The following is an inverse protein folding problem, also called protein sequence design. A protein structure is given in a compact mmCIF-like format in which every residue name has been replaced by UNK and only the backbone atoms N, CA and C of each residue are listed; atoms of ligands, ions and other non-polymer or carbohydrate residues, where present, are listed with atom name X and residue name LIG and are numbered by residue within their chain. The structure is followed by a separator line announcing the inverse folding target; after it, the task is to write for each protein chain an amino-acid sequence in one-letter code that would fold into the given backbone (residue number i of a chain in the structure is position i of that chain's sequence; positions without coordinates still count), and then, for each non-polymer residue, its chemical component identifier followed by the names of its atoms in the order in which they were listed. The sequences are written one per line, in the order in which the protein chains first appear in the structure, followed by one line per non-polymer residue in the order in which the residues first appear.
data_IF_800028217699
#
_entry.id   IF_800028217699
#
_cell.length_a   1.000
_cell.length_b   1.000
_cell.length_c   1.000
_cell.angle_alpha   90.00
_cell.angle_beta   90.00
_cell.angle_gamma   90.00
#
_symmetry.space_group_name_H-M   'P 1'
#
loop_
_entity.id
_entity.type
_entity.pdbx_description
1 polymer ?
#
# COMPACT_ATOMS: atom_id res chain seq x y z
N UNK A 1 -43.76 26.43 41.42
CA UNK A 1 -45.01 27.02 40.70
C UNK A 1 -44.82 26.75 39.27
N UNK A 2 -46.31 26.52 38.59
CA UNK A 2 -47.10 27.45 37.78
C UNK A 2 -46.53 28.55 37.04
N UNK A 3 -47.43 28.42 35.86
CA UNK A 3 -48.42 28.21 35.35
C UNK A 3 -48.20 27.84 33.55
N UNK A 4 -48.45 26.70 32.62
CA UNK A 4 -50.24 26.77 31.78
C UNK A 4 -50.03 28.21 31.46
N UNK A 5 -50.30 27.67 29.82
CA UNK A 5 -51.49 27.23 29.27
C UNK A 5 -50.95 27.55 27.58
N UNK A 6 -51.80 26.12 27.05
CA UNK A 6 -53.09 25.72 26.65
C UNK A 6 -53.98 26.12 25.77
N UNK A 7 -54.89 25.89 24.81
CA UNK A 7 -56.04 25.81 23.85
C UNK A 7 -55.13 25.95 22.19
N UNK A 8 -55.03 25.11 21.28
CA UNK A 8 -56.36 23.69 20.98
C UNK A 8 -57.68 24.28 21.27
N UNK A 9 -58.38 23.22 19.79
CA UNK A 9 -59.78 23.07 19.68
C UNK A 9 -60.10 24.23 18.22
N UNK A 10 -60.85 23.75 17.28
CA UNK A 10 -61.76 22.63 16.75
C UNK A 10 -61.55 21.97 15.21
N UNK A 11 -62.22 21.36 15.00
CA UNK A 11 -62.64 21.01 13.00
C UNK A 11 -63.28 22.01 12.42
N UNK A 12 -63.24 21.60 11.04
CA UNK A 12 -63.87 22.13 9.62
C UNK A 12 -63.68 20.88 8.57
N UNK A 13 -64.88 19.95 8.31
CA UNK A 13 -64.78 19.26 7.69
C UNK A 13 -65.96 19.78 6.55
N UNK A 14 -65.67 19.84 4.77
CA UNK A 14 -66.63 20.31 3.86
C UNK A 14 -66.36 19.17 2.79
N UNK A 15 -66.68 18.66 2.17
CA UNK A 15 -66.76 18.02 0.87
C UNK A 15 -67.40 18.82 -0.39
N UNK A 16 -66.68 18.98 -1.46
CA UNK A 16 -67.17 19.35 -2.59
C UNK A 16 -66.11 18.68 -3.82
N UNK A 17 -66.88 17.85 -4.35
CA UNK A 17 -66.14 16.66 -5.95
C UNK A 17 -66.71 17.65 -6.99
N UNK A 18 -65.73 17.88 -7.75
CA UNK A 18 -65.78 18.30 -9.30
C UNK A 18 -64.76 17.99 -9.98
N UNK A 19 -65.34 17.05 -10.85
CA UNK A 19 -64.99 16.45 -11.65
C UNK A 19 -64.80 17.06 -13.29
N UNK A 20 -63.56 16.57 -14.13
CA UNK A 20 -63.28 17.60 -15.64
C UNK A 20 -62.96 18.57 -15.61
N UNK A 21 -61.95 18.98 -17.21
CA UNK A 21 -61.46 17.98 -17.99
C UNK A 21 -60.32 18.05 -18.15
N UNK A 22 -59.30 17.14 -19.17
CA UNK A 22 -57.92 17.71 -19.59
C UNK A 22 -58.07 18.50 -20.23
N UNK A 23 -56.73 19.31 -20.58
CA UNK A 23 -56.30 20.30 -21.64
C UNK A 23 -54.83 20.52 -21.11
N UNK A 24 -54.42 20.11 -22.18
CA UNK A 24 -53.06 20.28 -22.05
C UNK A 24 -52.47 21.69 -22.27
N UNK A 25 -51.15 21.97 -21.25
CA UNK A 25 -50.49 23.21 -21.59
C UNK A 25 -48.98 23.05 -21.46
N UNK A 26 -48.66 22.91 -22.70
CA UNK A 26 -46.83 22.60 -22.31
C UNK A 26 -46.40 23.62 -21.62
N UNK A 27 -45.05 23.15 -21.29
CA UNK A 27 -44.45 23.93 -20.05
C UNK A 27 -43.00 23.56 -20.14
N UNK A 28 -41.91 24.18 -20.98
CA UNK A 28 -40.48 23.98 -21.16
C UNK A 28 -39.80 24.09 -19.67
N UNK A 29 -38.90 23.18 -19.50
CA UNK A 29 -38.59 22.68 -18.15
C UNK A 29 -38.51 23.39 -16.91
N UNK A 30 -38.92 23.30 -15.94
CA UNK A 30 -37.91 23.73 -14.62
C UNK A 30 -36.46 23.02 -14.41
N UNK A 31 -35.56 23.26 -14.58
CA UNK A 31 -34.12 22.91 -14.25
C UNK A 31 -34.57 22.53 -12.91
N UNK A 32 -34.56 21.76 -12.26
CA UNK A 32 -34.22 21.16 -10.69
C UNK A 32 -32.46 20.94 -11.10
N UNK A 33 -31.90 21.36 -10.33
CA UNK A 33 -30.53 21.57 -9.82
C UNK A 33 -30.26 20.15 -9.28
N UNK A 34 -30.03 19.16 -10.38
CA UNK A 34 -29.44 17.66 -10.19
C UNK A 34 -28.07 17.84 -9.27
N UNK A 35 -27.65 18.41 -8.16
CA UNK A 35 -26.76 18.12 -7.56
C UNK A 35 -26.45 16.66 -7.26
N UNK A 36 -25.84 15.77 -8.56
CA UNK A 36 -25.31 14.42 -8.58
C UNK A 36 -24.35 14.71 -7.79
N UNK A 37 -24.19 14.19 -6.36
CA UNK A 37 -23.25 13.83 -5.81
C UNK A 37 -22.16 13.02 -6.59
N UNK A 38 -21.05 13.43 -7.05
CA UNK A 38 -20.01 12.56 -7.40
C UNK A 38 -19.83 11.03 -6.40
N UNK A 39 -20.57 10.00 -6.63
CA UNK A 39 -19.74 9.39 -5.87
C UNK A 39 -19.16 8.94 -6.43
N UNK A 40 -17.58 9.33 -5.84
CA UNK A 40 -16.45 8.75 -6.01
C UNK A 40 -15.90 7.20 -6.00
N UNK A 41 -16.44 6.70 -7.29
CA UNK A 41 -16.48 5.09 -6.98
C UNK A 41 -14.67 4.84 -7.02
N UNK A 42 -14.47 4.43 -5.82
CA UNK A 42 -13.65 3.89 -5.37
C UNK A 42 -12.85 3.14 -6.70
N UNK A 43 -12.13 2.92 -7.34
CA UNK A 43 -11.82 1.90 -8.23
C UNK A 43 -11.33 0.78 -7.36
N UNK A 44 -11.49 -0.54 -7.54
CA UNK A 44 -10.76 -1.79 -7.05
C UNK A 44 -9.44 -1.97 -7.23
N UNK A 45 -8.64 -1.79 -6.33
CA UNK A 45 -7.43 -2.10 -5.74
C UNK A 45 -6.56 -2.49 -7.12
N UNK A 46 -7.08 -4.14 -7.35
CA UNK A 46 -6.94 -4.95 -8.61
C UNK A 46 -8.22 -4.93 -9.26
N UNK A 47 -7.93 -5.33 -10.52
CA UNK A 47 -8.70 -6.18 -11.57
C UNK A 47 -8.37 -7.55 -12.24
N UNK A 48 -9.20 -8.35 -12.43
CA UNK A 48 -8.50 -10.22 -13.00
C UNK A 48 -8.70 -9.86 -14.31
N UNK A 49 -7.65 -10.03 -15.28
CA UNK A 49 -7.56 -10.68 -16.77
C UNK A 49 -7.24 -11.58 -16.87
N UNK A 50 -8.28 -12.36 -17.83
CA UNK A 50 -7.55 -13.43 -18.40
C UNK A 50 -7.44 -13.93 -19.92
N UNK A 51 -5.99 -14.21 -20.16
CA UNK A 51 -5.54 -14.72 -21.77
C UNK A 51 -4.92 -15.47 -21.71
N UNK A 52 -4.13 -15.32 -22.89
CA UNK A 52 -3.22 -16.31 -23.71
C UNK A 52 -1.80 -15.04 -23.72
N UNK A 53 -0.93 -15.65 -23.21
CA UNK A 53 0.50 -15.21 -24.02
C UNK A 53 0.84 -14.75 -25.45
N UNK A 54 1.09 -13.93 -25.86
CA UNK A 54 1.05 -13.67 -27.34
C UNK A 54 2.95 -13.29 -27.66
N UNK A 55 3.48 -12.68 -26.86
CA UNK A 55 4.92 -12.27 -26.71
C UNK A 55 5.23 -12.01 -25.21
N UNK A 56 6.90 -12.30 -25.11
CA UNK A 56 7.01 -12.41 -23.70
C UNK A 56 8.59 -11.35 -23.85
N UNK A 57 8.37 -10.00 -23.73
CA UNK A 57 9.49 -9.16 -23.65
C UNK A 57 10.58 -9.48 -22.67
N UNK A 58 11.89 -9.17 -22.61
CA UNK A 58 12.79 -9.26 -21.63
C UNK A 58 13.26 -8.23 -21.52
N UNK A 59 14.41 -8.02 -20.32
CA UNK A 59 15.26 -7.00 -20.30
C UNK A 59 16.73 -7.73 -20.24
N UNK A 60 18.01 -7.03 -20.95
CA UNK A 60 19.65 -7.48 -21.35
C UNK A 60 19.42 -8.50 -20.03
N UNK A 61 19.85 -8.76 -19.17
CA UNK A 61 19.78 -9.37 -17.86
C UNK A 61 18.44 -10.90 -17.81
N UNK A 62 17.77 -10.65 -18.73
CA UNK A 62 16.78 -11.74 -18.99
C UNK A 62 15.40 -12.04 -18.51
N UNK A 63 15.25 -10.98 -17.36
CA UNK A 63 13.87 -10.76 -16.86
C UNK A 63 12.73 -10.47 -17.61
N UNK A 64 11.21 -10.94 -17.13
CA UNK A 64 10.60 -10.78 -17.99
C UNK A 64 10.37 -8.87 -17.57
N UNK A 65 9.68 -7.96 -18.69
CA UNK A 65 9.43 -6.79 -18.22
C UNK A 65 8.34 -6.24 -18.84
N UNK A 66 7.47 -6.99 -19.79
CA UNK A 66 6.31 -7.19 -19.99
C UNK A 66 5.82 -8.36 -20.43
N UNK A 67 4.57 -8.41 -20.67
CA UNK A 67 3.57 -8.93 -21.25
C UNK A 67 2.81 -9.00 -22.30
N UNK A 68 2.60 -9.35 -23.41
CA UNK A 68 1.65 -9.15 -24.54
C UNK A 68 0.68 -9.78 -24.38
N UNK A 69 -0.57 -9.80 -24.04
CA UNK A 69 -1.80 -10.71 -23.82
C UNK A 69 -2.86 -10.38 -24.53
N UNK A 70 -3.54 -12.07 -25.14
CA UNK A 70 -4.93 -11.98 -26.34
C UNK A 70 -5.88 -12.63 -25.40
N UNK A 71 -7.31 -12.11 -25.57
CA UNK A 71 -8.40 -12.65 -24.71
C UNK A 71 -9.13 -12.41 -25.55
N UNK A 72 -10.14 -13.83 -26.21
CA UNK A 72 -11.61 -13.75 -27.01
C UNK A 72 -12.96 -12.61 -26.52
N UNK A 73 -12.31 -12.55 -24.71
CA UNK A 73 -13.30 -11.45 -23.99
C UNK A 73 -13.15 -10.20 -23.71
N UNK A 74 -11.72 -10.35 -23.67
CA UNK A 74 -11.37 -8.99 -23.29
C UNK A 74 -10.04 -7.82 -23.91
N UNK A 75 -9.93 -8.49 -25.12
CA UNK A 75 -8.74 -8.23 -26.60
C UNK A 75 -7.47 -8.27 -25.81
N UNK A 76 -6.82 -7.53 -26.38
CA UNK A 76 -5.30 -7.89 -26.70
C UNK A 76 -4.92 -6.31 -25.28
N UNK A 77 -4.23 -6.98 -24.24
CA UNK A 77 -3.84 -6.29 -23.52
C UNK A 77 -2.20 -6.40 -23.25
N UNK A 78 -1.38 -5.32 -22.19
CA UNK A 78 -0.10 -4.98 -22.44
C UNK A 78 -0.16 -5.29 -20.33
N UNK A 79 0.94 -6.14 -20.70
CA UNK A 79 0.86 -6.06 -18.64
C UNK A 79 2.38 -5.96 -18.68
N UNK A 80 2.86 -5.19 -18.11
CA UNK A 80 4.23 -4.49 -17.33
C UNK A 80 4.20 -4.83 -16.36
N UNK A 81 5.41 -6.02 -16.43
CA UNK A 81 6.04 -6.55 -15.33
C UNK A 81 7.21 -5.87 -14.60
N UNK A 82 6.97 -5.70 -13.19
CA UNK A 82 8.16 -5.11 -12.16
C UNK A 82 8.45 -5.79 -11.29
N UNK A 83 9.74 -5.71 -10.44
CA UNK A 83 9.93 -6.52 -9.39
C UNK A 83 9.03 -7.22 -8.52
N UNK A 84 8.43 -5.80 -7.97
CA UNK A 84 6.88 -6.45 -7.09
C UNK A 84 5.65 -7.59 -7.78
N UNK A 85 6.10 -7.60 -9.23
CA UNK A 85 4.97 -8.49 -9.57
C UNK A 85 4.93 -9.94 -9.32
N UNK A 86 4.18 -10.52 -8.25
CA UNK A 86 4.15 -11.97 -7.90
C UNK A 86 4.07 -12.75 -8.79
N UNK A 87 4.60 -14.28 -8.76
CA UNK A 87 4.35 -15.08 -9.81
C UNK A 87 4.03 -16.59 -8.89
N UNK A 88 2.27 -16.78 -9.16
CA UNK A 88 1.97 -17.85 -8.43
C UNK A 88 1.50 -18.92 -9.19
N UNK A 89 2.24 -20.59 -8.85
CA UNK A 89 1.39 -21.96 -9.18
C UNK A 89 0.52 -22.00 -8.19
N UNK A 90 -0.95 -21.85 -9.06
CA UNK A 90 -2.09 -21.85 -8.44
C UNK A 90 -2.53 -23.14 -7.41
N UNK A 91 -1.97 -24.35 -8.54
CA UNK A 91 -1.84 -25.58 -8.27
C UNK A 91 -1.20 -26.24 -7.10
N UNK A 92 0.02 -25.99 -6.89
CA UNK A 92 0.92 -26.56 -5.93
C UNK A 92 0.47 -25.07 -4.26
N UNK A 93 0.22 -24.12 -4.57
CA UNK A 93 -0.24 -23.29 -3.51
C UNK A 93 1.31 -22.70 -3.53
N UNK A 94 2.39 -22.10 -4.23
CA UNK A 94 3.50 -22.15 -4.18
C UNK A 94 4.39 -20.70 -4.98
N UNK A 95 5.23 -20.12 -5.35
CA UNK A 95 5.99 -18.83 -6.11
C UNK A 95 6.06 -19.98 -7.72
N UNK A 96 5.75 -19.03 -8.70
CA UNK A 96 6.17 -19.83 -9.93
C UNK A 96 7.37 -19.08 -10.26
N UNK A 97 8.33 -19.81 -11.07
CA UNK A 97 9.38 -19.69 -11.46
C UNK A 97 8.63 -18.90 -13.17
N UNK A 98 9.20 -17.24 -12.91
CA UNK A 98 9.02 -16.77 -14.48
C UNK A 98 9.65 -17.21 -15.31
N UNK A 99 10.71 -17.35 -15.30
CA UNK A 99 11.42 -17.87 -16.43
C UNK A 99 11.13 -19.35 -17.18
N UNK A 100 10.46 -19.79 -16.44
CA UNK A 100 9.69 -21.01 -17.11
C UNK A 100 7.96 -20.54 -18.19
N UNK A 101 7.68 -19.40 -17.91
CA UNK A 101 6.63 -19.07 -18.79
C UNK A 101 6.88 -19.42 -20.73
N UNK A 102 5.95 -19.54 -20.90
CA UNK A 102 6.20 -19.61 -22.53
C UNK A 102 4.91 -19.10 -23.50
N UNK A 103 5.13 -18.36 -24.62
CA UNK A 103 4.48 -18.04 -25.22
C UNK A 103 3.15 -19.59 -25.84
N UNK A 104 1.90 -18.86 -25.72
CA UNK A 104 0.67 -19.69 -26.05
C UNK A 104 0.37 -19.91 -24.89
N UNK A 105 0.70 -19.75 -23.92
CA UNK A 105 0.20 -20.25 -22.27
C UNK A 105 -1.29 -19.48 -21.69
N UNK A 106 -1.70 -19.80 -21.50
CA UNK A 106 -2.94 -18.89 -20.62
C UNK A 106 -2.82 -19.18 -19.09
N UNK A 107 -2.91 -17.87 -19.23
CA UNK A 107 -2.72 -17.16 -17.48
C UNK A 107 -3.51 -16.38 -16.71
N UNK A 108 -3.72 -16.16 -15.54
CA UNK A 108 -4.66 -15.31 -15.23
C UNK A 108 -3.69 -14.13 -14.59
N UNK A 109 -3.98 -12.63 -14.60
CA UNK A 109 -3.11 -11.47 -14.33
C UNK A 109 -3.97 -10.74 -13.26
N UNK A 110 -3.65 -10.85 -11.99
CA UNK A 110 -4.07 -9.19 -11.12
C UNK A 110 -3.43 -8.60 -11.44
N UNK A 111 -4.27 -7.07 -11.91
CA UNK A 111 -3.60 -5.82 -12.39
C UNK A 111 -4.00 -4.82 -11.72
N UNK A 112 -3.28 -3.16 -11.56
CA UNK A 112 -3.82 -2.03 -11.06
C UNK A 112 -5.16 -2.11 -12.03
N UNK A 113 -5.88 -1.01 -11.44
CA UNK A 113 -6.77 -0.61 -12.06
C UNK A 113 -7.03 0.56 -12.82
N UNK A 114 -5.29 1.45 -12.79
CA UNK A 114 -4.89 2.60 -13.16
C UNK A 114 -4.62 1.79 -14.86
N UNK A 115 -5.37 2.09 -15.98
CA UNK A 115 -5.20 1.54 -17.28
C UNK A 115 -4.52 2.83 -17.68
N UNK A 116 -3.12 2.72 -18.42
CA UNK A 116 -2.79 3.65 -19.58
C UNK A 116 -3.74 4.14 -20.20
N UNK A 117 -4.21 5.25 -20.48
CA UNK A 117 -4.71 5.76 -22.00
C UNK A 117 -4.19 4.95 -23.70
N UNK A 118 -3.61 4.20 -23.71
CA UNK A 118 -3.34 3.83 -24.88
C UNK A 118 -4.04 2.63 -25.90
N UNK A 119 -3.81 2.34 -26.65
CA UNK A 119 -4.42 0.96 -27.61
C UNK A 119 -3.29 -0.06 -28.32
N UNK A 120 -2.82 -1.19 -28.01
CA UNK A 120 -3.68 -2.07 -26.55
C UNK A 120 -3.40 -1.32 -24.95
N UNK A 121 -4.70 -1.04 -24.10
CA UNK A 121 -4.04 -0.63 -23.10
C UNK A 121 -3.24 -1.47 -22.00
N UNK A 122 -2.61 -0.63 -21.38
CA UNK A 122 -1.99 -1.15 -19.94
C UNK A 122 -1.70 -0.88 -18.92
N UNK A 123 -1.37 -2.10 -17.92
CA UNK A 123 -1.09 -1.82 -16.39
C UNK A 123 -0.13 -2.44 -16.05
N UNK A 124 0.26 -2.47 -14.86
CA UNK A 124 0.98 -3.13 -14.32
C UNK A 124 0.93 -4.51 -13.94
N UNK A 125 1.13 -5.07 -13.49
CA UNK A 125 0.53 -6.82 -12.81
C UNK A 125 0.83 -6.83 -11.49
N UNK A 126 0.23 -6.87 -10.91
CA UNK A 126 0.30 -7.24 -9.06
C UNK A 126 0.68 -8.71 -9.04
N UNK A 127 -0.16 -9.71 -9.64
CA UNK A 127 0.75 -11.00 -9.35
C UNK A 127 -0.19 -11.26 -10.81
N UNK A 128 1.16 -12.70 -10.88
CA UNK A 128 0.59 -13.66 -12.79
C UNK A 128 0.25 -15.00 -11.80
N UNK A 129 -0.85 -15.09 -12.41
CA UNK A 129 -1.30 -16.68 -11.51
C UNK A 129 -1.31 -17.45 -12.90
N UNK A 130 -0.39 -19.06 -12.73
CA UNK A 130 -0.18 -20.60 -13.16
C UNK A 130 -0.75 -21.06 -12.52
N UNK A 131 -0.52 -22.52 -14.08
CA UNK A 131 -1.35 -24.10 -13.35
C UNK A 131 -2.30 -24.41 -12.46
N UNK A 132 -3.27 -23.91 -13.42
CA UNK A 132 -4.94 -23.69 -12.15
C UNK A 132 -5.34 -25.05 -12.87
N UNK A 133 -5.68 -25.62 -11.13
CA UNK A 133 -6.37 -26.95 -11.95
C UNK A 133 -7.83 -27.14 -12.46
N UNK A 134 -8.01 -27.85 -13.38
CA UNK A 134 -9.65 -27.68 -13.80
C UNK A 134 -10.77 -27.99 -12.58
N UNK A 135 -10.33 -28.39 -11.33
CA UNK A 135 -11.49 -28.30 -10.55
C UNK A 135 -11.30 -28.18 -9.04
N UNK A 136 -10.58 -26.61 -8.94
CA UNK A 136 -9.90 -25.74 -8.16
C UNK A 136 -10.30 -24.38 -7.93
N UNK A 137 -10.44 -24.10 -7.20
CA UNK A 137 -10.20 -22.18 -7.15
C UNK A 137 -9.41 -21.63 -7.57
N UNK A 138 -9.28 -20.72 -8.26
CA UNK A 138 -8.02 -20.01 -8.29
C UNK A 138 -7.32 -19.45 -7.39
N UNK A 139 -6.49 -19.25 -7.70
CA UNK A 139 -5.67 -18.11 -6.16
C UNK A 139 -6.28 -16.59 -6.34
N UNK A 140 -6.97 -15.86 -5.19
CA UNK A 140 -7.60 -14.83 -5.80
C UNK A 140 -6.50 -13.29 -4.62
N UNK A 141 -6.09 -12.69 -5.55
CA UNK A 141 -5.15 -11.51 -4.80
C UNK A 141 -5.77 -10.38 -4.24
N UNK A 142 -5.49 -10.39 -3.26
CA UNK A 142 -6.23 -9.39 -1.95
C UNK A 142 -5.42 -8.58 -1.41
N UNK A 143 -6.14 -7.04 -1.09
CA UNK A 143 -4.98 -6.34 -0.34
C UNK A 143 -6.10 -6.65 1.02
N UNK A 144 -5.14 -6.00 2.76
CA UNK A 144 -6.39 -6.79 3.60
C UNK A 144 -6.60 -5.29 4.48
N UNK A 145 -7.78 -4.70 4.11
CA UNK A 145 -7.98 -3.27 4.42
C UNK A 145 -8.52 -3.41 6.12
N UNK A 146 -8.55 -4.31 6.82
CA UNK A 146 -8.71 -4.49 8.42
C UNK A 146 -8.69 -6.44 8.37
N UNK A 147 -8.26 -6.26 9.70
CA UNK A 147 -7.81 -7.51 10.19
C UNK A 147 -9.25 -7.91 11.88
N UNK A 148 -9.92 -8.97 11.99
CA UNK A 148 -10.15 -8.99 13.87
C UNK A 148 -9.47 -10.53 14.07
N UNK A 149 -9.28 -10.61 15.16
CA UNK A 149 -8.47 -12.08 15.29
C UNK A 149 -9.30 -12.64 17.24
N UNK A 150 -10.93 -13.50 16.65
CA UNK A 150 -11.23 -13.63 17.91
C UNK A 150 -11.33 -15.24 17.97
N UNK A 151 -11.07 -15.31 18.91
CA UNK A 151 -11.39 -17.10 19.23
C UNK A 151 -10.31 -18.20 18.46
N UNK A 152 -9.46 -17.57 17.51
CA UNK A 152 -8.23 -18.47 16.94
C UNK A 152 -8.67 -18.31 15.25
N UNK A 153 -9.98 -17.38 15.50
CA UNK A 153 -10.31 -17.29 13.76
C UNK A 153 -10.11 -15.94 13.61
N UNK A 154 -9.28 -16.05 12.31
CA UNK A 154 -9.06 -14.53 11.78
C UNK A 154 -10.01 -13.92 10.40
N UNK A 155 -10.13 -12.98 10.85
CA UNK A 155 -11.38 -12.53 9.82
C UNK A 155 -10.59 -11.20 9.42
N UNK A 156 -10.29 -11.68 7.87
CA UNK A 156 -9.10 -10.34 7.10
C UNK A 156 -10.46 -9.87 6.00
N UNK A 157 -10.56 -8.57 6.24
CA UNK A 157 -11.71 -7.71 5.18
C UNK A 157 -11.14 -7.29 4.01
N UNK A 158 -11.45 -7.11 3.26
CA UNK A 158 -10.57 -7.23 1.56
C UNK A 158 -11.07 -5.82 1.12
N UNK A 159 -10.30 -4.83 0.58
CA UNK A 159 -10.76 -3.65 -0.13
C UNK A 159 -11.64 -3.68 -1.19
N UNK A 160 -11.80 -5.07 -2.05
CA UNK A 160 -12.14 -5.03 -3.39
C UNK A 160 -13.88 -5.11 -3.25
N UNK A 161 -14.40 -4.35 -1.92
CA UNK A 161 -16.32 -4.60 -2.14
C UNK A 161 -16.40 -5.58 -0.71
N UNK A 162 -15.67 -5.42 0.26
CA UNK A 162 -15.98 -5.85 1.56
C UNK A 162 -17.03 -7.30 1.45
N UNK A 163 -15.73 -8.71 1.06
CA UNK A 163 -15.31 -10.12 1.20
C UNK A 163 -14.79 -10.14 2.19
N UNK A 164 -15.13 -11.14 3.46
CA UNK A 164 -14.47 -11.12 4.47
C UNK A 164 -14.08 -12.53 4.33
N UNK A 165 -12.52 -12.60 4.11
CA UNK A 165 -11.87 -14.34 4.25
C UNK A 165 -11.89 -14.77 5.58
N UNK A 166 -12.14 -15.66 6.04
CA UNK A 166 -12.30 -16.20 7.07
C UNK A 166 -10.83 -17.51 7.14
N UNK A 167 -9.89 -16.98 8.47
CA UNK A 167 -8.53 -18.52 8.24
C UNK A 167 -8.51 -18.97 9.82
N UNK A 168 -8.27 -19.66 9.97
CA UNK A 168 -8.13 -20.26 11.29
C UNK A 168 -7.01 -21.72 11.56
N UNK A 169 -6.58 -22.47 12.40
CA UNK A 169 -6.00 -23.40 12.68
C UNK A 169 -5.50 -24.25 11.95
N UNK A 170 -6.48 -24.50 10.40
CA UNK A 170 -6.86 -25.64 9.56
C UNK A 170 -6.43 -24.69 8.54
N UNK A 171 -6.13 -23.63 7.96
CA UNK A 171 -5.93 -22.67 7.27
C UNK A 171 -4.49 -22.85 7.39
N UNK A 172 -3.97 -23.30 5.69
CA UNK A 172 -2.11 -23.38 5.48
C UNK A 172 -1.86 -22.07 4.74
N UNK A 173 -0.94 -21.70 5.99
CA UNK A 173 -0.36 -20.27 5.59
C UNK A 173 1.43 -20.60 5.27
N UNK A 174 1.50 -19.76 4.10
CA UNK A 174 2.82 -19.36 3.99
C UNK A 174 3.20 -18.64 3.23
N UNK A 175 4.84 -17.94 3.33
CA UNK A 175 5.06 -16.81 2.60
C UNK A 175 5.66 -16.79 1.42
N UNK A 176 5.64 -15.58 0.40
CA UNK A 176 5.57 -15.59 -0.85
C UNK A 176 7.37 -16.16 -1.17
N UNK A 177 7.48 -17.24 -1.82
CA UNK A 177 9.51 -17.10 -2.07
C UNK A 177 10.21 -17.56 -1.14
N UNK A 178 9.77 -18.03 0.40
CA UNK A 178 10.41 -17.98 1.33
C UNK A 178 9.74 -19.32 2.10
N UNK A 179 10.26 -20.33 2.90
CA UNK A 179 10.32 -21.15 3.69
C UNK A 179 9.99 -20.64 4.92
N UNK A 180 10.14 -19.73 5.53
CA UNK A 180 9.44 -18.92 6.96
C UNK A 180 8.24 -19.35 7.18
N UNK A 181 8.10 -19.90 8.66
CA UNK A 181 6.89 -19.46 9.01
C UNK A 181 6.02 -18.36 8.60
N UNK A 182 4.84 -18.27 9.16
CA UNK A 182 3.77 -17.63 8.82
C UNK A 182 2.62 -17.93 9.99
N UNK A 183 2.17 -17.05 11.00
CA UNK A 183 0.86 -16.65 11.90
C UNK A 183 0.15 -16.30 11.21
N UNK A 184 -1.40 -16.63 12.15
CA UNK A 184 -2.70 -15.57 11.55
C UNK A 184 -2.38 -14.10 12.00
N UNK A 185 -1.06 -14.25 12.98
CA UNK A 185 -0.98 -12.83 13.74
C UNK A 185 0.12 -12.21 12.96
N UNK A 186 0.14 -11.92 11.66
CA UNK A 186 1.43 -11.93 10.33
C UNK A 186 0.59 -10.98 9.46
N UNK A 187 -0.64 -11.43 9.66
CA UNK A 187 -1.37 -10.68 8.58
C UNK A 187 -2.26 -9.78 8.78
N UNK A 188 -1.79 -8.66 8.59
CA UNK A 188 -1.89 -7.23 9.39
C UNK A 188 -2.98 -6.25 8.10
N UNK A 189 -3.58 -5.03 8.52
CA UNK A 189 -4.21 -3.83 8.01
C UNK A 189 -3.62 -3.84 6.97
N UNK A 190 -2.88 -3.64 5.37
CA UNK A 190 -1.94 -2.85 4.69
C UNK A 190 -1.63 -4.43 3.93
N UNK A 191 -1.23 -5.38 4.58
CA UNK A 191 -0.93 -6.81 3.69
C UNK A 191 -1.58 -6.85 2.75
N UNK A 192 -0.79 -7.81 1.72
CA UNK A 192 -1.18 -8.05 0.52
C UNK A 192 -0.85 -9.61 0.55
N UNK A 193 -2.09 -10.57 0.35
CA UNK A 193 -2.61 -11.88 0.17
C UNK A 193 -2.75 -12.75 -1.10
N UNK A 194 -2.50 -13.62 -1.26
CA UNK A 194 -2.99 -14.61 -2.30
C UNK A 194 -3.96 -15.35 -1.42
N UNK A 195 -5.02 -15.67 -1.38
CA UNK A 195 -5.91 -16.47 -0.70
C UNK A 195 -6.75 -17.47 -1.68
N UNK A 196 -6.33 -18.37 -1.46
CA UNK A 196 -7.30 -20.00 -2.07
C UNK A 196 -8.49 -19.96 -0.96
N UNK A 197 -9.59 -20.36 -1.77
CA UNK A 197 -10.98 -20.58 -0.95
C UNK A 197 -12.01 -21.11 -1.95
N UNK A 198 -12.83 -21.73 -1.09
CA UNK A 198 -14.52 -22.08 -2.34
C UNK A 198 -14.92 -21.14 -2.56
N UNK A 199 -16.19 -21.24 -2.77
CA UNK A 199 -17.36 -20.17 -2.85
C UNK A 199 -17.50 -19.65 -1.79
N UNK A 200 -17.86 -18.11 -2.11
CA UNK A 200 -17.80 -17.05 -1.15
C UNK A 200 -19.46 -17.46 -1.01
N UNK A 201 -20.10 -16.98 0.35
CA UNK A 201 -21.40 -16.84 0.81
C UNK A 201 -21.69 -15.70 1.77
N UNK A 202 -22.84 -14.92 1.20
CA UNK A 202 -23.05 -13.79 1.57
C UNK A 202 -22.28 -13.03 2.31
N UNK A 203 -20.63 -12.59 1.23
CA UNK A 203 -20.06 -12.01 1.49
C UNK A 203 -18.86 -12.82 2.24
N UNK A 204 -18.48 -13.37 2.69
CA UNK A 204 -17.86 -14.74 3.77
C UNK A 204 -17.10 -15.68 2.83
N UNK A 205 -16.00 -16.00 3.08
CA UNK A 205 -15.38 -17.31 2.57
C UNK A 205 -14.16 -17.95 3.01
N UNK A 206 -14.41 -19.06 3.37
CA UNK A 206 -13.28 -19.82 4.31
C UNK A 206 -12.16 -20.18 3.53
N UNK A 207 -10.94 -19.38 3.87
CA UNK A 207 -9.78 -19.78 2.98
C UNK A 207 -9.01 -21.54 3.48
N UNK A 208 -8.28 -22.12 2.18
CA UNK A 208 -8.02 -23.08 2.88
C UNK A 208 -6.39 -22.99 2.85
N UNK A 209 -5.87 -21.96 1.62
CA UNK A 209 -4.48 -21.58 2.26
C UNK A 209 -4.58 -19.96 1.88
N UNK A 210 -3.59 -19.72 2.49
CA UNK A 210 -3.21 -18.11 2.61
C UNK A 210 -1.68 -18.31 2.34
N UNK A 211 -1.26 -17.27 1.45
CA UNK A 211 -0.20 -17.05 0.63
C UNK A 211 0.00 -15.43 1.69
N UNK A 212 1.08 -15.18 2.57
CA UNK A 212 1.45 -13.53 2.85
C UNK A 212 2.40 -13.06 1.35
N UNK A 213 2.22 -11.89 0.39
CA UNK A 213 2.90 -11.76 -0.28
C UNK A 213 4.13 -10.87 -0.05
N UNK A 214 4.87 -10.16 -0.44
CA UNK A 214 6.22 -9.02 -0.04
C UNK A 214 4.35 -7.97 0.07
N UNK A 215 4.84 -7.19 1.36
CA UNK A 215 4.26 -5.89 0.97
C UNK A 215 4.53 -4.93 -0.02
N UNK A 216 3.99 -3.57 -0.80
CA UNK A 216 4.43 -3.02 -1.22
C UNK A 216 6.45 -2.96 -0.39
N UNK A 217 7.55 -3.06 -0.97
CA UNK A 217 7.91 -3.85 -0.65
C UNK A 217 8.73 -3.42 0.53
N UNK A 218 10.14 -4.71 1.42
CA UNK A 218 11.10 -4.18 2.37
C UNK A 218 11.99 -3.27 1.57
N UNK A 219 11.39 -2.68 0.19
CA UNK A 219 12.37 -1.84 -0.66
C UNK A 219 13.05 -0.81 0.24
N UNK A 220 14.41 -0.83 -0.10
CA UNK A 220 15.68 -0.50 0.83
C UNK A 220 15.28 1.13 0.22
N UNK A 221 15.05 1.79 1.47
CA UNK A 221 13.95 3.29 1.64
C UNK A 221 15.65 4.43 1.08
N UNK A 222 14.64 5.04 -0.27
CA UNK A 222 16.11 6.06 -0.63
C UNK A 222 16.16 6.99 -0.33
N UNK A 223 17.26 8.07 -0.52
CA UNK A 223 17.56 8.78 0.48
C UNK A 223 16.70 9.84 -0.60
N UNK A 224 16.44 10.10 -1.48
CA UNK A 224 15.45 11.25 -1.74
C UNK A 224 13.73 10.88 -1.66
N UNK A 225 13.15 9.56 -1.37
CA UNK A 225 11.90 9.42 -0.94
C UNK A 225 11.80 9.44 0.25
N UNK A 226 12.77 9.10 1.23
CA UNK A 226 12.76 9.81 3.10
C UNK A 226 12.47 11.18 3.35
N UNK A 227 13.41 11.81 2.11
CA UNK A 227 13.01 13.17 2.19
C UNK A 227 11.74 13.82 1.59
N UNK A 228 11.35 13.39 0.53
CA UNK A 228 10.16 13.54 0.34
C UNK A 228 8.95 13.10 0.58
N UNK A 229 9.07 11.51 1.59
CA UNK A 229 8.17 11.47 2.63
C UNK A 229 8.12 12.58 3.89
N UNK A 230 9.28 13.26 4.40
CA UNK A 230 8.99 14.10 5.20
C UNK A 230 8.79 15.61 5.01
N UNK A 231 8.82 15.79 3.50
CA UNK A 231 8.42 17.12 3.16
C UNK A 231 6.69 17.31 2.52
N UNK A 232 6.23 16.09 2.40
CA UNK A 232 4.83 15.82 2.39
C UNK A 232 4.16 15.66 3.79
N UNK A 233 4.75 15.31 4.51
CA UNK A 233 4.21 15.32 5.69
C UNK A 233 4.65 17.09 6.96
N UNK A 234 5.47 17.90 6.35
CA UNK A 234 5.51 19.24 6.54
C UNK A 234 4.89 20.06 6.01
N UNK A 235 3.77 19.67 4.83
CA UNK A 235 3.03 20.59 4.36
C UNK A 235 3.47 20.95 2.79
N UNK A 236 4.45 20.59 2.37
CA UNK A 236 5.53 20.82 1.23
C UNK A 236 5.76 21.88 1.51
N UNK A 237 6.47 22.27 2.39
CA UNK A 237 7.18 24.11 2.13
C UNK A 237 7.79 24.32 1.01
N UNK A 238 7.39 25.56 0.21
CA UNK A 238 8.82 25.58 -1.02
C UNK A 238 9.44 26.67 -0.24
N UNK A 239 10.71 25.95 -0.39
CA UNK A 239 12.14 27.30 -0.13
C UNK A 239 12.73 28.30 -1.35
N UNK A 240 13.27 29.41 -0.94
CA UNK A 240 14.43 30.16 -1.90
C UNK A 240 15.91 29.90 -1.48
N UNK A 241 16.47 28.19 -1.77
CA UNK A 241 17.56 27.77 -1.11
C UNK A 241 18.43 27.62 -2.54
N UNK A 242 19.31 27.65 -2.15
CA UNK A 242 20.66 27.48 -3.63
C UNK A 242 20.96 26.16 -2.89
N UNK A 243 20.69 25.22 -4.06
CA UNK A 243 21.02 23.70 -4.40
C UNK A 243 21.65 23.18 -5.26
N UNK A 244 23.52 23.48 -5.01
CA UNK A 244 24.37 23.13 -5.79
C UNK A 244 24.46 21.62 -5.76
N UNK A 245 23.89 20.56 -6.20
CA UNK A 245 24.01 19.02 -6.38
C UNK A 245 23.98 18.63 -7.84
N UNK A 246 24.88 17.99 -8.09
CA UNK A 246 24.95 17.48 -9.67
C UNK A 246 24.06 16.56 -9.69
N UNK A 247 23.49 15.40 -9.46
CA UNK A 247 22.98 14.68 -9.03
C UNK A 247 21.29 14.84 -9.06
N UNK A 248 21.07 16.17 -8.81
CA UNK A 248 19.81 16.47 -8.77
C UNK A 248 19.08 17.02 -9.45
N UNK A 249 18.73 16.82 -10.87
CA UNK A 249 17.54 17.57 -11.66
C UNK A 249 16.50 18.75 -11.16
N UNK A 250 16.37 19.78 -11.40
CA UNK A 250 15.66 21.49 -10.66
C UNK A 250 14.39 20.67 -11.15
N UNK A 251 13.79 19.67 -11.98
CA UNK A 251 12.60 19.74 -12.65
C UNK A 251 12.30 17.70 -11.93
N UNK A 252 13.16 16.90 -11.19
CA UNK A 252 13.23 15.76 -10.45
C UNK A 252 12.15 16.22 -9.03
N UNK A 253 11.19 15.01 -9.43
CA UNK A 253 10.06 14.44 -8.14
C UNK A 253 10.50 14.90 -6.88
N UNK A 254 11.89 14.88 -6.57
CA UNK A 254 12.16 14.81 -5.20
C UNK A 254 12.92 16.07 -4.79
N UNK A 255 13.18 17.28 -6.23
CA UNK A 255 14.47 17.96 -6.09
C UNK A 255 13.64 19.30 -5.09
N UNK A 256 12.75 19.41 -5.01
CA UNK A 256 12.04 20.52 -4.02
C UNK A 256 12.12 20.40 -2.70
N UNK A 257 11.90 18.58 -1.77
CA UNK A 257 11.93 18.10 -1.34
C UNK A 257 13.48 18.46 -0.43
N UNK A 258 14.30 17.62 -1.35
CA UNK A 258 15.59 17.83 -1.20
C UNK A 258 16.61 19.17 -1.05
N UNK A 259 15.73 20.32 -1.65
CA UNK A 259 15.94 21.52 -1.74
C UNK A 259 16.10 21.90 0.19
N UNK A 260 14.02 21.70 0.62
CA UNK A 260 13.75 22.19 2.00
C UNK A 260 14.47 21.19 3.16
N UNK A 261 15.29 20.00 2.97
CA UNK A 261 15.20 19.57 3.65
C UNK A 261 16.76 19.38 4.13
N UNK A 262 17.67 20.16 2.86
CA UNK A 262 18.67 20.87 3.07
C UNK A 262 18.72 21.92 3.82
N UNK A 263 17.65 22.72 3.28
CA UNK A 263 17.95 24.41 4.42
C UNK A 263 17.36 24.11 5.90
N UNK A 264 16.75 23.48 5.79
CA UNK A 264 16.73 22.74 7.42
C UNK A 264 17.61 21.77 8.04
N UNK A 265 18.61 21.35 7.86
CA UNK A 265 19.92 20.65 7.93
C UNK A 265 19.51 19.19 8.31
N UNK A 266 18.62 18.91 7.76
CA UNK A 266 18.21 17.57 8.34
C UNK A 266 19.32 16.48 7.45
N UNK A 267 19.25 16.51 6.14
CA UNK A 267 20.20 15.72 5.20
C UNK A 267 21.55 17.06 4.96
N UNK A 268 22.52 16.29 4.15
CA UNK A 268 23.72 16.96 3.49
C UNK A 268 23.90 15.89 2.50
N UNK A 269 24.11 16.37 1.17
CA UNK A 269 24.95 15.95 0.43
C UNK A 269 26.49 14.91 0.44
N UNK A 270 26.94 14.46 0.04
CA UNK A 270 28.26 13.84 0.56
C UNK A 270 29.38 14.56 0.35
N UNK A 271 29.49 15.97 -0.25
CA UNK A 271 30.47 17.11 -0.20
C UNK A 271 31.56 17.08 -1.48
N UNK A 272 31.03 15.80 -2.40
CA UNK A 272 31.64 16.15 -3.39
C UNK A 272 31.27 17.07 -4.67
N UNK A 273 29.62 17.36 -4.14
CA UNK A 273 29.07 18.21 -4.65
C UNK A 273 27.63 16.99 -5.19
N UNK A 274 27.65 15.57 -4.96
CA UNK A 274 26.43 14.28 -4.87
C UNK A 274 25.26 14.82 -3.90
N UNK A 275 24.23 14.17 -3.85
CA UNK A 275 23.40 13.81 -2.76
C UNK A 275 23.24 12.82 -2.48
N UNK A 276 23.17 11.66 -3.66
CA UNK A 276 22.51 10.08 -3.90
C UNK A 276 21.10 10.56 -3.33
N UNK A 277 20.28 10.69 -4.21
CA UNK A 277 19.03 10.49 -3.99
C UNK A 277 18.39 9.48 -4.25
N UNK A 278 18.96 8.56 -4.90
CA UNK A 278 18.73 7.04 -5.64
C UNK A 278 19.61 6.17 -4.27
N UNK A 279 20.51 6.40 -3.39
CA UNK A 279 20.97 5.80 -2.70
C UNK A 279 20.49 5.55 -1.56
N UNK A 280 20.60 4.00 -1.29
CA UNK A 280 19.70 3.35 0.17
C UNK A 280 19.97 3.82 1.25
N UNK A 281 19.09 4.22 2.27
CA UNK A 281 19.61 4.64 3.87
C UNK A 281 19.83 3.34 5.00
N UNK A 282 20.71 3.52 5.37
CA UNK A 282 20.79 2.56 6.55
C UNK A 282 19.96 3.18 7.38
N UNK A 283 19.72 2.33 8.91
CA UNK A 283 18.69 2.33 9.95
C UNK A 283 19.26 3.70 10.55
N UNK A 284 20.70 3.87 10.51
CA UNK A 284 21.57 4.92 11.38
C UNK A 284 21.16 6.15 10.41
N UNK A 285 20.90 6.30 9.56
CA UNK A 285 20.81 7.35 8.73
C UNK A 285 19.18 7.73 8.72
N UNK A 286 18.30 6.45 8.94
CA UNK A 286 16.61 6.98 8.95
C UNK A 286 16.83 7.80 10.13
N UNK A 287 17.17 7.02 11.49
CA UNK A 287 17.17 7.40 12.67
C UNK A 287 17.44 8.85 13.16
N UNK A 288 18.80 9.24 12.11
CA UNK A 288 19.65 10.10 12.48
C UNK A 288 18.77 11.22 11.70
N UNK A 289 17.92 11.31 10.47
CA UNK A 289 17.45 12.14 9.91
C UNK A 289 16.03 12.23 10.51
N UNK A 290 15.29 11.46 11.38
CA UNK A 290 14.26 11.71 11.50
C UNK A 290 14.27 12.57 13.17
N UNK A 291 15.70 11.89 14.30
CA UNK A 291 15.69 12.71 15.15
C UNK A 291 16.17 14.63 14.99
N UNK A 292 16.81 14.84 13.78
CA UNK A 292 16.75 15.92 13.53
C UNK A 292 15.21 16.70 13.14
N UNK A 293 14.46 15.93 12.60
CA UNK A 293 13.16 16.56 11.92
C UNK A 293 12.16 16.63 13.42
N UNK A 294 12.84 15.56 14.44
CA UNK A 294 11.96 16.29 16.05
C UNK A 294 12.98 17.58 16.41
N UNK A 295 13.50 18.38 15.94
CA UNK A 295 14.15 19.26 16.50
C UNK A 295 15.91 19.10 17.03
N UNK A 296 16.14 17.69 16.83
CA UNK A 296 17.76 17.04 17.58
C UNK A 296 17.80 17.07 19.31
N UNK A 297 16.43 16.29 19.52
CA UNK A 297 16.03 16.43 21.22
C UNK A 297 17.10 16.02 21.92
N UNK A 298 17.67 16.45 23.35
CA UNK A 298 18.54 15.93 24.04
C UNK A 298 17.85 15.68 25.09
N UNK A 299 18.96 14.11 25.18
CA UNK A 299 18.77 13.27 26.35
C UNK A 299 19.45 13.49 27.68
N UNK A 300 18.95 13.39 28.85
CA UNK A 300 19.24 13.97 30.12
C UNK A 300 19.58 12.50 30.87
N UNK A 301 18.60 11.84 31.09
CA UNK A 301 18.89 10.77 31.90
C UNK A 301 18.52 9.03 31.10
N UNK A 302 19.27 8.87 30.52
CA UNK A 302 19.38 7.39 29.32
C UNK A 302 20.65 6.75 29.58
N UNK A 303 20.11 5.50 30.08
CA UNK A 303 21.38 4.58 30.25
C UNK A 303 22.12 4.56 29.46
N UNK A 304 22.06 4.36 27.92
CA UNK A 304 22.99 4.50 27.30
C UNK A 304 22.47 3.04 26.49
N UNK A 305 23.67 2.16 24.54
CA UNK A 305 23.05 1.21 24.24
C UNK A 305 23.92 0.26 24.38
N UNK A 306 25.25 0.56 25.81
CA UNK A 306 26.07 -0.41 26.03
C UNK A 306 25.45 -1.72 26.31
N UNK A 307 24.70 -2.24 26.23
CA UNK A 307 24.08 -3.42 25.98
C UNK A 307 23.78 -4.12 25.26
N UNK A 308 23.79 -3.59 24.12
CA UNK A 308 23.56 -4.36 22.67
C UNK A 308 24.86 -4.72 22.41
N UNK A 309 24.89 -5.94 21.46
CA UNK A 309 26.30 -6.89 21.12
C UNK A 309 26.82 -5.35 20.04
N UNK A 310 26.04 -5.14 19.17
CA UNK A 310 26.70 -4.10 17.64
C UNK A 310 26.52 -2.41 17.94
N UNK A 311 26.67 -2.26 19.41
CA UNK A 311 26.84 -0.68 19.79
C UNK A 311 27.93 -0.20 18.80
N UNK A 312 28.98 -1.07 18.84
CA UNK A 312 30.57 -0.54 18.35
C UNK A 312 30.45 -0.38 16.91
N UNK A 313 28.79 -0.71 16.13
CA UNK A 313 28.90 -0.39 14.75
C UNK A 313 28.19 0.94 14.24
N UNK A 314 27.42 1.30 15.52
CA UNK A 314 27.00 2.61 15.88
C UNK A 314 28.12 3.53 15.31
N UNK A 315 27.66 4.54 14.45
CA UNK A 315 28.61 5.72 13.63
C UNK A 315 28.62 6.52 14.47
N UNK A 316 29.71 7.61 14.67
CA UNK A 316 29.44 8.49 15.65
C UNK A 316 28.54 9.66 15.44
N UNK A 317 28.36 9.68 14.55
CA UNK A 317 27.28 11.24 14.42
C UNK A 317 25.67 10.48 14.58
N UNK A 318 25.39 9.27 13.98
CA UNK A 318 24.00 8.77 14.75
C UNK A 318 23.74 8.25 16.30
N UNK A 319 24.89 8.04 16.68
CA UNK A 319 24.76 8.01 18.66
C UNK A 319 24.16 8.63 19.12
N UNK A 320 23.80 10.03 19.18
CA UNK A 320 22.95 10.74 19.78
C UNK A 320 21.51 10.08 19.16
N UNK A 321 21.01 10.12 18.12
CA UNK A 321 19.98 10.12 17.58
C UNK A 321 19.23 8.61 18.07
N UNK A 322 20.26 7.41 17.47
CA UNK A 322 20.26 6.53 18.37
C UNK A 322 19.51 5.86 19.34
N UNK A 323 20.38 6.92 20.44
CA UNK A 323 20.23 6.73 21.86
C UNK A 323 18.54 7.44 21.82
N UNK A 324 18.34 8.42 21.35
CA UNK A 324 16.84 8.87 21.50
C UNK A 324 16.06 7.69 20.73
N UNK A 325 15.93 7.74 19.82
CA UNK A 325 15.22 6.32 18.96
C UNK A 325 14.95 5.65 19.77
N UNK A 326 15.33 4.93 20.71
CA UNK A 326 15.30 3.68 21.72
C UNK A 326 14.96 4.00 22.78
N UNK A 327 14.98 5.61 23.32
CA UNK A 327 14.13 5.88 24.54
C UNK A 327 13.07 6.44 23.83
N UNK A 328 12.48 6.61 22.76
CA UNK A 328 11.09 6.34 22.49
C UNK A 328 10.77 5.20 21.85
N UNK A 329 11.34 4.42 21.86
CA UNK A 329 10.58 2.72 21.28
C UNK A 329 10.59 2.68 20.01
N UNK A 330 11.12 3.77 19.26
CA UNK A 330 11.05 3.74 17.61
C UNK A 330 12.32 2.54 17.04
N UNK A 331 13.11 2.46 18.00
CA UNK A 331 14.13 1.16 17.47
C UNK A 331 14.05 -0.11 18.59
N UNK A 332 13.76 -1.29 18.80
CA UNK A 332 13.87 -2.74 19.48
C UNK A 332 15.52 -2.89 18.61
N UNK A 333 15.77 -3.77 19.41
CA UNK A 333 16.98 -5.11 19.05
C UNK A 333 15.97 -6.29 18.96
N UNK A 334 16.78 -7.10 18.01
CA UNK A 334 16.05 -8.24 17.44
C UNK A 334 16.34 -9.74 18.95
N UNK A 335 16.09 -10.95 18.87
CA UNK A 335 15.95 -11.93 19.74
C UNK A 335 17.28 -11.95 20.15
N UNK A 336 18.70 -11.58 19.34
CA UNK A 336 20.01 -12.22 19.59
C UNK A 336 20.48 -10.17 20.34
N UNK A 337 19.77 -9.41 20.04
CA UNK A 337 20.20 -8.59 21.07
C UNK A 337 20.98 -7.55 20.22
N UNK A 338 20.41 -7.65 18.94
CA UNK A 338 21.10 -6.76 17.76
C UNK A 338 20.35 -5.45 17.52
N UNK A 339 20.71 -4.15 17.07
CA UNK A 339 19.87 -3.14 16.78
C UNK A 339 20.14 -2.73 15.20
N UNK A 340 21.14 -4.01 14.50
CA UNK A 340 21.29 -3.40 13.07
C UNK A 340 21.70 -1.82 12.58
N UNK A 341 22.74 -1.23 12.67
CA UNK A 341 22.79 0.07 12.82
C UNK A 341 22.88 0.31 11.20
N UNK A 342 23.92 -0.80 10.80
CA UNK A 342 24.26 -0.91 9.39
C UNK A 342 23.71 -1.10 8.38
N UNK A 343 22.54 -1.97 8.67
CA UNK A 343 21.03 -2.26 7.69
C UNK A 343 20.52 -1.46 6.95
N UNK A 344 20.06 -1.75 5.89
CA UNK A 344 18.80 -1.24 5.01
C UNK A 344 17.89 -0.53 5.52
N UNK A 345 17.29 0.47 5.48
CA UNK A 345 16.23 0.79 6.30
C UNK A 345 15.18 0.37 5.25
N UNK A 346 13.73 0.81 5.47
CA UNK A 346 12.31 0.30 4.10
C UNK A 346 11.62 1.19 5.03
N UNK A 347 10.98 1.68 3.97
CA UNK A 347 9.88 2.32 3.62
C UNK A 347 8.99 1.77 4.84
N UNK A 348 8.59 1.44 5.27
CA UNK A 348 7.38 0.91 6.18
C UNK A 348 8.18 0.86 7.59
N UNK A 349 9.76 0.49 8.03
CA UNK A 349 10.31 0.90 9.00
C UNK A 349 10.10 2.61 9.05
N UNK A 350 10.43 3.45 8.23
CA UNK A 350 10.30 5.03 8.12
C UNK A 350 8.59 5.49 8.67
N UNK A 351 7.99 4.82 7.79
CA UNK A 351 6.75 5.37 8.32
C UNK A 351 5.83 4.70 9.61
N UNK A 352 6.18 3.62 9.98
CA UNK A 352 5.98 3.07 11.56
C UNK A 352 6.67 4.10 12.05
N UNK A 353 7.90 4.47 12.22
CA UNK A 353 8.56 5.18 13.23
C UNK A 353 7.83 7.03 13.16
N UNK A 354 7.43 7.31 12.27
CA UNK A 354 6.57 8.43 11.51
C UNK A 354 5.39 8.62 12.77
N UNK A 355 4.65 7.41 12.27
CA UNK A 355 3.17 7.15 13.11
C UNK A 355 3.52 7.23 14.21
N UNK A 356 4.23 6.63 15.22
CA UNK A 356 4.76 6.16 16.37
C UNK A 356 4.81 7.82 16.57
N UNK A 357 5.90 8.79 16.31
CA UNK A 357 5.67 10.29 16.83
C UNK A 357 4.79 10.94 16.23
N UNK A 358 3.80 10.89 15.54
CA UNK A 358 2.08 11.25 15.70
C UNK A 358 1.55 11.39 16.59
N UNK A 359 1.59 10.52 17.15
CA UNK A 359 0.96 9.90 18.03
C UNK A 359 0.96 10.52 20.02
N UNK A 360 1.88 11.13 20.02
CA UNK A 360 2.78 12.08 21.39
C UNK A 360 1.41 13.40 21.15
#
# INVERSE_FOLDING_TARGET
MNKKLSVLILTGALACTMTLPALAVEQAPTAVPTTAAEETQTLPGSVLYYGTVQEIVKDENGNITRLRMDSERYGEYIMNITEQTVWIDSGRCIASDPATLTEGEGIYVFHSAAAALSLPPQSVALAVVRDIPADAGTAQFHEVEAVSLEDDQLTITTNNGGLSILADQDTALSRYGSDEAVALEDIQAGSQVMAWYGSASSGQASAYHLMLLPGEADEALTRGELVSILHERAGKPVVDFAMDYTDVAGDSEYAEAIRWATSEQLVSGYGNGTFGPEDTVTREQLVTILWRYEGSPMLMDYPGLSQFADVGEISRFAQPAFAWAHQQGLIAADEDGLLHPQAEATRELAETMLEQLSAE
#
